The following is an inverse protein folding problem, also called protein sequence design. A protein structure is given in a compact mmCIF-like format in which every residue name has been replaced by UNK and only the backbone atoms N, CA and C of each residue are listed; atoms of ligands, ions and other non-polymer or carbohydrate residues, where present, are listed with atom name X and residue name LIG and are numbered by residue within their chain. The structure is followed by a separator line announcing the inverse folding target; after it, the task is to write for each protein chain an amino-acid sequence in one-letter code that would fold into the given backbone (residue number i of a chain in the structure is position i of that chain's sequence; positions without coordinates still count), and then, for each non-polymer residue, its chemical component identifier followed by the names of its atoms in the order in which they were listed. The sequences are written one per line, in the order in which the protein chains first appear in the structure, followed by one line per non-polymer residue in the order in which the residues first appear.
data_IF_585838276360
#
_entry.id   IF_585838276360
#
_cell.length_a   1.000
_cell.length_b   1.000
_cell.length_c   1.000
_cell.angle_alpha   90.00
_cell.angle_beta   90.00
_cell.angle_gamma   90.00
#
_symmetry.space_group_name_H-M   'P 1'
#
loop_
_entity.id
_entity.type
_entity.pdbx_description
1 polymer ?
#
# COMPACT_ATOMS: atom_id res chain seq x y z
N UNK A 1 -3.94 0.88 -4.66
CA UNK A 1 -3.53 0.77 -2.90
C UNK A 1 -4.34 0.06 -2.45
N UNK A 2 -5.67 0.83 -2.08
CA UNK A 2 -6.56 0.35 -1.74
C UNK A 2 -7.74 -0.38 -1.85
N UNK A 3 -7.66 -0.24 -3.32
CA UNK A 3 -8.64 -1.13 -4.39
C UNK A 3 -7.86 -2.63 -4.14
N UNK A 4 -6.91 -2.62 -4.77
CA UNK A 4 -6.22 -3.88 -4.81
C UNK A 4 -5.70 -4.30 -3.27
N UNK A 5 -5.58 -4.04 -2.22
CA UNK A 5 -5.78 -4.74 -0.95
C UNK A 5 -7.42 -5.00 -0.33
N UNK A 6 -8.10 -4.77 -0.32
CA UNK A 6 -9.67 -4.64 -1.13
C UNK A 6 -10.46 -6.08 -1.57
N UNK A 7 -9.79 -5.94 -2.76
CA UNK A 7 -9.65 -7.22 -3.99
C UNK A 7 -9.17 -8.52 -3.80
N UNK A 8 -7.64 -8.33 -2.87
CA UNK A 8 -7.19 -9.09 -2.13
C UNK A 8 -7.53 -10.00 -0.78
N UNK A 9 -8.26 -9.10 -0.13
CA UNK A 9 -9.17 -9.75 0.58
C UNK A 9 -10.02 -10.27 0.90
N UNK A 10 -11.47 -9.86 -0.21
CA UNK A 10 -12.23 -10.47 -0.53
C UNK A 10 -11.54 -12.27 -1.43
N UNK A 11 -10.82 -11.62 -2.70
CA UNK A 11 -10.43 -12.90 -3.11
C UNK A 11 -9.49 -14.34 -1.91
N UNK A 12 -9.18 -13.81 -0.79
CA UNK A 12 -8.64 -14.68 0.22
C UNK A 12 -9.97 -14.62 0.79
N UNK A 13 -10.67 -14.29 0.85
CA UNK A 13 -12.31 -14.66 2.04
C UNK A 13 -13.06 -15.76 1.50
N UNK A 14 -12.71 -16.18 0.25
CA UNK A 14 -13.17 -17.71 -0.33
C UNK A 14 -12.78 -18.91 0.08
N UNK A 15 -11.03 -18.84 0.96
CA UNK A 15 -10.33 -19.51 0.91
C UNK A 15 -10.07 -20.33 2.57
N UNK A 16 -10.98 -21.86 2.91
CA UNK A 16 -11.26 -21.83 4.29
C UNK A 16 -9.95 -21.37 5.21
N UNK A 17 -8.96 -21.46 5.15
CA UNK A 17 -8.05 -21.32 6.41
C UNK A 17 -7.18 -19.65 6.33
N UNK A 18 -7.61 -18.73 5.52
CA UNK A 18 -7.12 -17.60 5.49
C UNK A 18 -7.47 -16.32 6.66
N UNK A 19 -8.65 -16.93 6.98
CA UNK A 19 -8.31 -15.70 8.29
C UNK A 19 -7.47 -16.12 9.85
N UNK A 20 -6.52 -15.37 8.57
CA UNK A 20 -4.82 -15.27 9.49
C UNK A 20 -5.06 -13.68 10.26
N UNK A 21 -4.90 -14.14 11.22
CA UNK A 21 -4.97 -12.37 12.35
C UNK A 21 -4.31 -11.65 11.84
N UNK A 22 -3.11 -11.91 10.61
CA UNK A 22 -2.06 -11.22 10.66
C UNK A 22 -2.46 -9.81 9.77
N UNK A 23 -2.10 -8.52 9.97
CA UNK A 23 -2.38 -7.38 8.67
C UNK A 23 -1.35 -8.15 7.53
N UNK A 24 -2.40 -7.39 6.76
CA UNK A 24 -1.26 -7.55 5.35
C UNK A 24 -0.64 -5.88 5.15
N UNK A 25 1.23 -6.69 5.53
CA UNK A 25 1.99 -5.28 5.60
C UNK A 25 1.75 -4.43 4.10
N UNK A 26 1.79 -3.01 3.79
CA UNK A 26 2.26 -3.00 2.61
C UNK A 26 3.23 -1.62 3.04
N UNK A 27 3.98 -1.96 2.28
CA UNK A 27 5.58 -1.46 2.18
C UNK A 27 5.05 0.33 1.45
N UNK A 28 5.63 1.39 1.51
CA UNK A 28 6.24 2.75 1.15
C UNK A 28 6.53 3.59 1.83
N UNK A 29 7.70 3.97 0.59
CA UNK A 29 9.29 4.68 0.73
C UNK A 29 8.80 6.06 0.70
N UNK A 30 7.70 6.76 1.13
CA UNK A 30 7.09 8.09 1.76
C UNK A 30 6.68 7.96 2.85
N UNK A 31 7.74 8.27 4.06
CA UNK A 31 7.38 8.81 5.36
C UNK A 31 6.47 9.94 5.47
N UNK A 32 6.25 11.08 4.40
CA UNK A 32 5.18 12.17 4.66
C UNK A 32 4.05 11.30 4.21
N UNK A 33 3.55 10.17 3.12
CA UNK A 33 2.63 9.51 2.93
C UNK A 33 1.70 8.51 3.96
N UNK A 34 3.17 7.73 4.73
CA UNK A 34 2.57 7.02 5.84
C UNK A 34 2.21 7.82 6.81
N UNK A 35 2.32 9.28 7.34
CA UNK A 35 2.09 10.16 7.87
C UNK A 35 0.76 10.81 7.75
N UNK A 36 0.95 10.99 6.44
CA UNK A 36 -0.61 11.67 6.14
C UNK A 36 -1.88 10.36 6.35
N UNK A 37 -1.29 8.94 5.77
CA UNK A 37 -2.36 7.85 6.09
C UNK A 37 -2.78 7.48 7.17
N UNK A 38 -1.47 7.52 8.89
CA UNK A 38 -1.91 7.91 10.00
C UNK A 38 -2.51 8.98 11.04
N UNK A 39 -2.54 10.02 9.85
CA UNK A 39 -3.03 11.19 10.84
C UNK A 39 -4.59 11.43 10.56
N UNK A 40 -5.30 11.23 11.62
CA UNK A 40 -6.72 11.28 12.19
C UNK A 40 -6.66 12.19 11.66
N UNK A 41 -6.66 13.38 11.83
CA UNK A 41 -7.10 15.41 11.55
C UNK A 41 -6.95 15.39 9.88
N UNK A 42 -6.04 14.04 8.87
CA UNK A 42 -5.77 15.13 7.68
C UNK A 42 -7.23 14.48 7.15
N UNK A 43 -7.75 15.18 6.47
CA UNK A 43 -9.30 15.70 5.48
C UNK A 43 -8.95 15.50 4.09
N UNK A 44 -7.85 15.42 3.40
CA UNK A 44 -7.36 15.21 2.01
C UNK A 44 -7.73 16.61 1.33
N UNK A 45 -7.11 17.65 0.70
CA UNK A 45 -6.90 18.55 -0.12
C UNK A 45 -8.17 18.33 -1.34
N UNK A 46 -7.73 17.21 -1.97
CA UNK A 46 -8.57 16.85 -3.08
C UNK A 46 -9.50 15.74 -3.01
N UNK A 47 -10.42 15.68 -3.78
CA UNK A 47 -11.22 14.64 -3.90
C UNK A 47 -10.72 13.50 -4.16
N UNK A 48 -9.72 12.79 -4.93
CA UNK A 48 -9.34 11.47 -5.11
C UNK A 48 -8.39 10.95 -3.85
N UNK A 49 -7.76 12.14 -3.59
CA UNK A 49 -6.57 12.33 -2.37
C UNK A 49 -7.54 11.80 -0.44
N UNK A 50 -8.93 12.18 -0.50
CA UNK A 50 -9.79 12.45 -0.01
C UNK A 50 -10.39 10.55 0.56
N UNK A 51 -11.14 10.25 -0.80
CA UNK A 51 -11.18 9.06 -0.86
C UNK A 51 -10.29 8.52 -0.62
N UNK A 52 -9.03 8.12 -1.21
CA UNK A 52 -7.83 7.28 -0.81
C UNK A 52 -7.88 7.41 0.47
N UNK A 53 -7.22 8.13 1.58
CA UNK A 53 -7.27 8.57 2.89
C UNK A 53 -8.03 7.75 3.57
N UNK A 54 -9.49 7.89 3.35
CA UNK A 54 -10.52 7.27 4.13
C UNK A 54 -10.40 5.51 3.98
N UNK A 55 -10.50 5.60 2.67
CA UNK A 55 -10.53 4.01 2.59
C UNK A 55 -9.03 3.67 3.62
N UNK A 56 -7.84 3.77 2.95
CA UNK A 56 -6.52 3.21 4.00
C UNK A 56 -6.56 3.54 5.01
N UNK A 57 -7.57 4.63 5.59
CA UNK A 57 -7.62 5.11 7.42
C UNK A 57 -8.29 4.00 7.90
N UNK A 58 -9.35 3.35 7.52
CA UNK A 58 -10.35 2.29 7.57
C UNK A 58 -9.76 0.76 7.76
N UNK A 59 -9.19 0.86 6.60
CA UNK A 59 -8.05 -0.37 6.54
C UNK A 59 -7.32 -0.94 7.99
N UNK A 60 -6.44 0.36 7.85
CA UNK A 60 -5.38 0.50 9.13
C UNK A 60 -6.00 0.43 10.23
N UNK A 61 -7.53 1.15 10.90
CA UNK A 61 -7.90 1.30 11.92
C UNK A 61 -8.74 -0.69 11.92
N UNK A 62 -9.08 -1.55 10.78
CA UNK A 62 -9.69 -2.50 11.15
C UNK A 62 -8.69 -3.43 11.50
N UNK A 63 -7.12 -3.19 11.70
CA UNK A 63 -6.13 -4.16 11.69
C UNK A 63 -5.61 -5.09 10.21
N UNK A 64 -6.70 -4.64 9.43
CA UNK A 64 -6.30 -5.24 8.18
C UNK A 64 -4.94 -5.16 7.28
N UNK A 65 -4.84 -3.61 7.50
CA UNK A 65 -3.25 -3.45 6.38
C UNK A 65 -2.68 -2.96 7.37
N UNK A 66 -0.84 -3.37 7.64
CA UNK A 66 -0.30 -2.50 8.16
C UNK A 66 0.70 -1.48 7.32
N UNK A 67 1.38 -0.11 7.72
CA UNK A 67 1.78 0.43 6.56
C UNK A 67 2.88 0.25 7.18
N UNK A 68 4.38 0.01 6.67
CA UNK A 68 5.96 0.02 6.67
C UNK A 68 6.70 0.85 6.24
N UNK A 69 7.81 1.01 6.15
CA UNK A 69 8.51 2.19 5.61
C UNK A 69 9.87 1.54 4.85
N UNK A 70 10.14 1.36 3.76
CA UNK A 70 10.75 0.82 2.69
C UNK A 70 11.55 1.63 2.66
N UNK A 71 12.98 1.46 1.58
CA UNK A 71 13.81 2.85 1.23
C UNK A 71 13.74 2.15 0.26
N UNK A 72 13.48 3.13 -1.22
CA UNK A 72 12.70 3.34 -2.54
C UNK A 72 13.28 1.83 -3.40
N UNK A 73 14.90 1.79 -3.53
CA UNK A 73 15.68 1.21 -3.30
C UNK A 73 15.76 -0.23 -3.66
N UNK A 74 14.67 -0.73 -1.96
CA UNK A 74 14.53 -1.61 -1.80
C UNK A 74 12.68 -2.14 -1.93
N UNK A 75 12.03 -1.18 -2.35
CA UNK A 75 10.49 -0.94 -2.79
C UNK A 75 9.98 -1.96 -4.77
N UNK A 76 9.80 -2.88 -4.38
CA UNK A 76 9.55 -3.69 -5.59
C UNK A 76 8.69 -3.17 -6.49
N UNK A 77 7.91 -2.45 -5.94
CA UNK A 77 6.94 -1.78 -6.57
C UNK A 77 7.39 -0.03 -7.15
N UNK A 78 8.34 0.03 -6.58
CA UNK A 78 8.71 1.61 -7.75
C UNK A 78 9.43 1.23 -8.83
N UNK A 79 10.18 0.18 -9.83
CA UNK A 79 10.11 -0.27 -11.06
C UNK A 79 8.82 -0.27 -11.66
N UNK A 80 8.17 -0.73 -11.15
CA UNK A 80 6.60 -0.86 -11.74
C UNK A 80 5.44 0.24 -11.95
N UNK A 81 6.13 1.49 -10.96
CA UNK A 81 5.07 2.60 -10.84
C UNK A 81 5.98 3.78 -11.46
N UNK A 82 7.02 3.70 -12.23
CA UNK A 82 8.02 4.37 -12.94
C UNK A 82 8.03 3.71 -14.43
N UNK A 83 7.98 5.11 -14.69
CA UNK A 83 8.00 5.03 -16.61
C UNK A 83 9.71 4.59 -17.08
N UNK A 84 9.88 3.31 -16.92
CA UNK A 84 11.85 3.04 -16.74
C UNK A 84 11.53 2.14 -18.26
N UNK A 85 12.53 2.28 -18.99
CA UNK A 85 13.07 1.88 -20.23
C UNK A 85 13.38 0.54 -19.83
N UNK A 86 12.80 -0.42 -20.81
CA UNK A 86 13.21 -1.30 -20.30
C UNK A 86 14.52 -2.45 -19.77
N UNK A 87 15.48 -2.01 -20.49
CA UNK A 87 16.72 -2.42 -20.01
C UNK A 87 17.22 -1.73 -18.74
N UNK A 88 16.34 -0.39 -17.96
CA UNK A 88 16.80 -0.17 -16.93
C UNK A 88 16.10 -1.07 -15.97
N UNK A 89 15.08 -1.04 -16.42
CA UNK A 89 13.84 -2.26 -15.36
C UNK A 89 14.40 -3.70 -15.47
N UNK A 90 15.24 -4.31 -16.12
CA UNK A 90 15.97 -5.66 -15.46
C UNK A 90 17.10 -5.58 -14.72
N UNK A 91 17.78 -4.61 -14.70
CA UNK A 91 18.74 -4.16 -14.09
C UNK A 91 18.78 -3.91 -12.34
N UNK A 92 17.38 -3.04 -12.27
CA UNK A 92 16.85 -3.03 -11.14
C UNK A 92 15.64 -4.44 -10.45
N UNK A 93 16.15 -5.30 -10.80
CA UNK A 93 15.40 -6.71 -10.15
C UNK A 93 16.82 -7.67 -10.39
N UNK A 94 17.82 -7.32 -10.41
CA UNK A 94 18.76 -7.97 -10.41
C UNK A 94 19.81 -7.74 -8.94
N UNK A 95 19.17 -6.09 -8.34
CA UNK A 95 20.18 -5.58 -7.13
C UNK A 95 19.05 -6.30 -5.74
#
# INVERSE_FOLDING_TARGET
MSQEAEWLINLLGDVPLWRSTVPVSQHCDSQAAIGIAKNNAYNGKRRHIRIRHRATKELLKNGIISLDYVRSKRNLADPLTKDVPGELYLSLQEQ
#
